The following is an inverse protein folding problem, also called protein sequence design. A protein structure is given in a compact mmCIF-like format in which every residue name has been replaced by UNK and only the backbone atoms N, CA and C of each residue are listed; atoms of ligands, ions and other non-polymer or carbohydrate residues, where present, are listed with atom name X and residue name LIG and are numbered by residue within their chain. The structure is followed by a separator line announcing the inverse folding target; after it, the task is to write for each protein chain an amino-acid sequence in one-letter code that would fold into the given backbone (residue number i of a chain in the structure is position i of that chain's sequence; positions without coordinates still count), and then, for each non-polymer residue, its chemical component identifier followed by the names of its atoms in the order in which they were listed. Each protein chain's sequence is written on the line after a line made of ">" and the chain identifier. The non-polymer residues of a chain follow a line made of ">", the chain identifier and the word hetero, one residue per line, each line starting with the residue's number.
data_IF_294758597147
#
_entry.id   IF_294758597147
#
_cell.length_a   1.000
_cell.length_b   1.000
_cell.length_c   1.000
_cell.angle_alpha   90.00
_cell.angle_beta   90.00
_cell.angle_gamma   90.00
#
_symmetry.space_group_name_H-M   'P 1'
#
loop_
_entity.id
_entity.type
_entity.pdbx_description
1 polymer ?
#
# COMPACT_ATOMS: atom_id res chain seq x y z
N UNK A 1 19.79 -21.52 -11.79
CA UNK A 1 18.98 -21.24 -12.99
C UNK A 1 19.50 -20.68 -13.88
N UNK A 2 19.36 -20.54 -15.43
CA UNK A 2 20.16 -19.22 -16.20
C UNK A 2 19.30 -18.66 -15.78
N UNK A 3 19.53 -16.85 -16.63
CA UNK A 3 18.76 -16.17 -16.78
C UNK A 3 17.62 -15.71 -17.47
N UNK A 4 17.78 -16.75 -18.44
CA UNK A 4 16.46 -17.05 -19.42
C UNK A 4 15.31 -17.61 -18.97
N UNK A 5 15.54 -18.62 -17.69
CA UNK A 5 13.94 -18.79 -16.86
C UNK A 5 13.85 -17.82 -15.84
N UNK A 6 14.31 -16.84 -15.46
CA UNK A 6 14.27 -15.91 -14.89
C UNK A 6 13.03 -14.47 -15.30
N UNK A 7 13.62 -14.68 -16.66
CA UNK A 7 12.75 -13.40 -17.36
C UNK A 7 11.25 -14.10 -17.72
N UNK A 8 11.04 -15.35 -17.54
CA UNK A 8 9.55 -16.40 -17.59
C UNK A 8 8.75 -15.65 -16.56
N UNK A 9 9.43 -15.52 -14.90
CA UNK A 9 8.58 -15.63 -13.81
C UNK A 9 8.11 -13.90 -13.70
N UNK A 10 6.94 -14.10 -12.79
CA UNK A 10 6.73 -12.51 -12.60
C UNK A 10 7.59 -11.26 -12.43
N UNK A 11 7.25 -10.48 -13.01
CA UNK A 11 7.63 -9.22 -12.94
C UNK A 11 7.29 -8.12 -11.75
N UNK A 12 8.38 -7.36 -11.37
CA UNK A 12 7.95 -6.28 -10.53
C UNK A 12 6.78 -5.46 -11.19
N UNK A 13 6.90 -5.26 -12.28
CA UNK A 13 6.34 -4.10 -13.24
C UNK A 13 5.14 -4.81 -13.57
N UNK A 14 4.81 -6.03 -13.20
CA UNK A 14 3.60 -7.30 -13.54
C UNK A 14 2.29 -6.44 -12.27
N UNK A 15 3.20 -6.09 -11.20
CA UNK A 15 2.18 -5.78 -10.06
C UNK A 15 1.47 -4.09 -10.08
N UNK A 16 2.74 -3.67 -11.05
CA UNK A 16 2.24 -2.02 -11.49
C UNK A 16 1.54 -2.11 -12.53
N UNK A 17 1.18 -2.93 -13.54
CA UNK A 17 0.32 -3.16 -14.38
C UNK A 17 -0.95 -3.87 -14.05
N UNK A 18 -1.07 -4.64 -13.36
CA UNK A 18 -2.24 -4.92 -12.42
C UNK A 18 -2.99 -4.14 -11.59
N UNK A 19 -1.98 -3.14 -10.66
CA UNK A 19 -2.38 -2.32 -9.61
C UNK A 19 -3.16 -1.23 -10.91
N UNK A 20 -2.60 -0.27 -11.96
CA UNK A 20 -2.88 0.33 -12.56
C UNK A 20 -4.53 -0.32 -13.55
N UNK A 21 -4.32 -1.37 -13.71
CA UNK A 21 -5.81 -1.76 -14.21
C UNK A 21 -7.19 -2.03 -13.39
N UNK A 22 -6.90 -1.75 -12.17
CA UNK A 22 -7.73 -2.21 -11.30
C UNK A 22 -8.31 -0.31 -10.05
N UNK A 23 -7.84 0.82 -10.86
CA UNK A 23 -8.00 1.62 -10.55
C UNK A 23 -8.57 2.60 -11.41
N UNK A 24 -9.43 3.55 -10.59
CA UNK A 24 -9.68 4.55 -11.61
C UNK A 24 -8.44 6.21 -11.77
N UNK A 25 -8.73 6.50 -13.15
CA UNK A 25 -7.29 7.48 -12.70
C UNK A 25 -7.52 8.47 -12.10
N UNK A 26 -8.44 8.61 -11.47
CA UNK A 26 -8.75 9.95 -10.32
C UNK A 26 -7.77 9.12 -9.16
N UNK A 27 -7.58 8.30 -8.84
CA UNK A 27 -7.00 7.02 -7.77
C UNK A 27 -5.04 8.13 -7.34
N UNK A 28 -5.47 8.16 -6.19
CA UNK A 28 -3.98 8.77 -5.61
C UNK A 28 -2.96 7.86 -5.98
N UNK A 29 -3.12 6.83 -6.12
CA UNK A 29 -1.95 5.54 -6.51
C UNK A 29 -1.86 5.47 -7.84
N UNK A 30 -2.88 5.92 -8.94
CA UNK A 30 -2.37 5.81 -10.36
C UNK A 30 -1.41 6.16 -10.61
N UNK A 31 -0.49 7.31 -10.67
CA UNK A 31 0.62 8.02 -11.37
C UNK A 31 1.07 6.92 -10.76
N UNK A 32 1.43 6.50 -9.71
CA UNK A 32 2.35 5.36 -8.63
C UNK A 32 2.74 4.63 -9.63
N UNK A 33 1.63 3.21 -9.79
CA UNK A 33 0.81 2.26 -10.80
C UNK A 33 1.61 2.51 -11.75
N UNK A 34 1.77 3.74 -12.71
CA UNK A 34 2.38 3.80 -14.59
C UNK A 34 3.84 3.79 -13.90
N UNK A 35 4.02 4.41 -13.00
CA UNK A 35 5.76 4.51 -12.96
C UNK A 35 6.06 3.03 -12.92
N UNK A 36 5.46 2.29 -11.79
CA UNK A 36 5.84 1.32 -11.35
C UNK A 36 5.70 0.08 -13.09
N UNK A 37 5.17 0.58 -13.63
CA UNK A 37 5.28 -0.27 -15.17
C UNK A 37 6.08 0.06 -15.68
N UNK A 38 6.92 0.29 -15.69
CA UNK A 38 8.18 1.03 -16.28
C UNK A 38 8.95 -0.32 -16.37
N UNK A 39 9.97 -0.17 -17.32
CA UNK A 39 11.00 -1.29 -17.99
C UNK A 39 11.89 -1.55 -16.91
N UNK A 40 12.39 -0.41 -16.05
CA UNK A 40 13.04 -0.66 -15.34
C UNK A 40 12.98 -1.34 -13.74
N UNK A 41 11.70 -1.75 -13.96
CA UNK A 41 11.22 -2.28 -12.88
C UNK A 41 10.83 -4.08 -13.57
N UNK A 42 10.87 -4.52 -14.25
CA UNK A 42 11.14 -6.06 -15.25
C UNK A 42 12.06 -6.53 -14.25
N UNK A 43 11.69 -6.65 -13.37
CA UNK A 43 13.07 -7.42 -12.23
C UNK A 43 11.96 -8.74 -11.65
N UNK A 44 12.78 -10.04 -12.24
CA UNK A 44 12.38 -11.38 -11.61
C UNK A 44 11.71 -10.97 -10.18
N UNK A 45 10.54 -11.39 -10.35
CA UNK A 45 10.49 -12.20 -8.40
C UNK A 45 10.44 -13.49 -8.43
N UNK A 46 11.53 -13.98 -7.65
CA UNK A 46 11.28 -15.74 -7.30
C UNK A 46 12.04 -15.62 -5.76
N UNK A 47 11.33 -16.77 -5.23
CA UNK A 47 12.18 -17.18 -4.16
C UNK A 47 11.15 -16.49 -2.83
N UNK A 48 11.52 -16.69 -1.67
CA UNK A 48 11.31 -16.09 -0.77
C UNK A 48 10.62 -14.79 -0.80
N UNK A 49 9.72 -13.91 0.01
CA UNK A 49 9.47 -12.42 0.46
C UNK A 49 9.86 -12.78 2.25
N UNK A 50 10.55 -12.19 2.65
CA UNK A 50 10.61 -11.98 3.98
C UNK A 50 9.90 -10.36 3.99
N UNK A 51 9.52 -9.82 5.20
CA UNK A 51 8.99 -8.93 5.60
C UNK A 51 8.26 -8.43 7.48
N UNK A 52 8.42 -7.52 7.89
CA UNK A 52 7.73 -7.15 9.09
C UNK A 52 6.66 -6.19 8.98
N UNK A 53 5.27 -6.40 9.31
CA UNK A 53 4.43 -5.37 9.16
C UNK A 53 3.84 -4.91 10.86
N UNK A 54 4.34 -3.55 10.70
CA UNK A 54 4.48 -3.15 12.32
C UNK A 54 3.52 -3.25 12.61
N UNK A 55 2.00 -3.04 12.44
CA UNK A 55 0.80 -3.49 13.32
C UNK A 55 -0.09 -3.93 12.30
N UNK A 56 -1.66 -4.55 12.43
CA UNK A 56 -2.30 -4.82 11.98
C UNK A 56 -3.42 -4.35 13.33
N UNK A 57 -4.39 -3.01 12.69
CA UNK A 57 -5.18 -2.77 13.69
C UNK A 57 -6.72 -3.47 13.84
N UNK A 58 -7.28 -4.23 14.09
CA UNK A 58 -8.82 -4.84 14.33
C UNK A 58 -9.96 -3.73 15.35
N UNK A 59 -10.46 -3.16 14.25
CA UNK A 59 -11.83 -2.53 14.74
C UNK A 59 -12.94 -3.22 14.65
N UNK A 60 -13.89 -3.53 15.84
CA UNK A 60 -14.97 -3.62 16.08
C UNK A 60 -15.80 -2.97 15.43
N UNK A 61 -16.55 -3.48 14.15
CA UNK A 61 -17.96 -2.99 13.36
C UNK A 61 -19.26 -3.13 14.66
N UNK A 62 -20.31 -2.33 14.84
CA UNK A 62 -21.27 -2.73 15.40
C UNK A 62 -21.97 -3.60 14.33
N UNK A 63 -21.41 -3.98 12.77
CA UNK A 63 -22.24 -5.33 12.44
C UNK A 63 -21.37 -6.42 12.63
N UNK A 64 -20.52 -6.59 13.86
CA UNK A 64 -20.08 -7.93 14.23
C UNK A 64 -18.71 -8.47 13.74
N UNK A 65 -18.61 -7.90 12.15
CA UNK A 65 -17.39 -8.19 11.65
C UNK A 65 -16.43 -7.60 11.60
N UNK A 66 -15.29 -8.03 12.02
CA UNK A 66 -13.83 -7.22 11.76
C UNK A 66 -13.48 -6.53 11.19
N UNK A 67 -13.03 -5.48 11.06
CA UNK A 67 -12.04 -4.52 10.13
C UNK A 67 -10.80 -4.01 10.28
N UNK A 68 -9.87 -5.12 9.67
CA UNK A 68 -8.12 -4.87 9.45
C UNK A 68 -7.65 -3.51 9.06
N UNK A 69 -6.77 -3.02 9.29
CA UNK A 69 -6.59 -1.74 8.88
C UNK A 69 -4.69 -2.46 8.65
N UNK A 70 -3.89 -2.54 7.81
CA UNK A 70 -2.78 -2.79 7.60
C UNK A 70 -1.83 -1.58 7.69
N UNK A 71 -1.18 -1.42 8.63
CA UNK A 71 -0.36 -0.14 9.26
C UNK A 71 1.22 -0.25 9.30
N UNK A 72 1.77 1.07 8.97
CA UNK A 72 3.29 1.23 9.03
C UNK A 72 3.82 2.37 10.06
N UNK A 73 4.39 2.71 10.85
CA UNK A 73 5.00 3.84 10.93
C UNK A 73 6.26 4.56 10.69
N UNK A 74 6.71 5.57 9.98
CA UNK A 74 7.65 6.25 9.62
C UNK A 74 8.05 7.22 10.07
N UNK A 75 9.12 7.34 9.74
CA UNK A 75 10.31 8.02 11.11
C UNK A 75 10.81 8.98 10.00
N UNK A 76 10.38 9.17 9.00
CA UNK A 76 10.75 9.95 7.97
C UNK A 76 10.84 11.62 7.51
N UNK A 77 11.86 12.58 7.65
CA UNK A 77 11.80 13.63 7.50
C UNK A 77 11.84 14.35 6.35
N UNK A 78 10.95 14.77 6.06
CA UNK A 78 9.57 15.22 5.06
C UNK A 78 10.36 17.09 4.08
N UNK A 79 10.51 17.66 5.60
CA UNK A 79 10.94 18.85 5.31
C UNK A 79 12.31 19.21 4.86
N UNK A 80 12.18 20.39 4.11
CA UNK A 80 13.23 20.53 3.45
C UNK A 80 13.33 22.66 3.57
N UNK A 81 14.56 22.99 2.74
CA UNK A 81 14.78 24.38 3.32
C UNK A 81 13.31 25.41 2.37
N UNK A 82 12.83 24.72 1.41
CA UNK A 82 11.82 25.53 0.72
C UNK A 82 10.88 25.25 1.72
N UNK A 83 10.37 24.73 2.53
CA UNK A 83 8.95 24.42 3.10
C UNK A 83 8.91 25.53 3.83
N UNK A 84 7.76 26.24 4.03
CA UNK A 84 7.53 27.45 5.10
C UNK A 84 7.02 26.93 6.17
N UNK A 85 6.71 26.04 6.62
CA UNK A 85 6.70 25.24 8.18
C UNK A 85 6.79 23.92 7.87
N UNK A 86 7.86 23.06 9.23
CA UNK A 86 7.66 21.73 9.03
C UNK A 86 6.71 21.04 9.14
N UNK A 87 5.43 21.57 9.18
CA UNK A 87 3.85 20.65 9.29
C UNK A 87 3.65 20.86 7.61
N UNK A 88 3.54 21.60 6.80
CA UNK A 88 3.35 22.02 5.15
C UNK A 88 3.99 20.41 5.12
N UNK A 89 5.41 19.99 5.22
CA UNK A 89 5.91 18.88 4.70
C UNK A 89 5.17 17.71 4.95
N UNK A 90 4.07 17.79 5.99
CA UNK A 90 3.56 16.51 5.87
C UNK A 90 1.79 16.82 5.85
N UNK A 91 1.56 17.82 4.37
CA UNK A 91 -0.04 17.62 4.58
C UNK A 91 -0.41 16.34 3.47
N UNK A 92 -1.44 15.85 3.65
CA UNK A 92 -2.37 15.05 3.05
C UNK A 92 -1.30 14.98 1.15
N UNK A 93 -1.08 15.61 0.64
CA UNK A 93 -0.62 16.01 -0.94
C UNK A 93 0.41 15.75 -1.17
N UNK A 94 1.60 16.43 -0.07
CA UNK A 94 2.85 15.99 -0.14
C UNK A 94 3.16 14.60 0.50
N UNK A 95 2.03 13.70 1.37
CA UNK A 95 1.99 12.16 1.55
C UNK A 95 2.33 11.25 0.58
N UNK A 96 1.39 11.79 -0.55
CA UNK A 96 1.54 11.26 -1.75
C UNK A 96 2.44 11.02 -2.44
N UNK A 97 3.31 12.09 -2.70
CA UNK A 97 4.76 12.10 -3.50
C UNK A 97 5.81 11.61 -2.56
N UNK A 98 5.67 11.65 -1.18
CA UNK A 98 6.37 10.67 -0.22
C UNK A 98 6.25 9.27 -0.36
N UNK A 99 5.17 8.69 -0.47
CA UNK A 99 4.57 7.36 -0.30
C UNK A 99 5.65 7.29 -1.71
N UNK A 100 5.15 7.68 -2.96
CA UNK A 100 5.42 7.34 -4.22
C UNK A 100 7.01 6.96 -4.37
N UNK A 101 8.04 8.24 -3.54
CA UNK A 101 9.62 8.17 -3.47
C UNK A 101 9.99 7.02 -2.69
N UNK A 102 9.73 7.11 -1.87
CA UNK A 102 9.86 5.69 -0.95
C UNK A 102 9.36 4.48 -1.11
N UNK A 103 8.63 4.06 -2.76
CA UNK A 103 7.92 2.95 -2.92
C UNK A 103 6.85 2.39 -1.38
N UNK A 104 6.53 2.98 -0.70
CA UNK A 104 5.79 2.35 0.12
C UNK A 104 4.30 1.81 -0.06
N UNK A 105 3.71 2.34 -1.53
CA UNK A 105 2.27 1.81 -2.07
C UNK A 105 3.11 0.16 -2.52
N UNK A 106 4.34 0.00 -3.01
CA UNK A 106 4.62 -1.48 -3.04
C UNK A 106 4.58 -1.88 -1.87
N UNK A 107 5.37 -1.63 -1.09
CA UNK A 107 5.23 -2.34 0.32
C UNK A 107 4.02 -2.29 1.07
N UNK A 108 3.07 -1.67 1.29
CA UNK A 108 1.75 -1.99 1.24
C UNK A 108 0.98 -2.98 0.31
N UNK A 109 1.30 -3.44 -0.77
CA UNK A 109 0.23 -4.25 -1.50
C UNK A 109 1.02 -5.48 -1.25
N UNK A 110 2.18 -5.49 -1.10
CA UNK A 110 2.91 -7.15 -0.37
C UNK A 110 2.51 -7.25 0.71
N UNK A 111 2.36 -6.33 2.13
CA UNK A 111 1.36 -6.32 2.62
C UNK A 111 0.48 -6.95 3.06
N UNK A 112 -0.64 -6.15 2.34
CA UNK A 112 -2.01 -6.46 2.63
C UNK A 112 -2.25 -7.99 1.75
N UNK A 113 -1.14 -8.20 0.20
CA UNK A 113 -1.24 -10.08 0.15
C UNK A 113 -0.98 -10.66 1.17
N UNK A 114 -0.38 -10.56 1.74
CA UNK A 114 0.62 -11.11 3.05
C UNK A 114 -1.03 -11.50 3.78
N UNK A 115 -1.92 -10.58 4.36
CA UNK A 115 -2.70 -10.17 5.39
C UNK A 115 -4.19 -11.40 4.68
N UNK A 116 -4.27 -11.16 3.34
CA UNK A 116 -4.99 -11.66 2.55
C UNK A 116 -4.98 -13.28 2.56
N UNK A 117 -3.51 -13.82 2.02
CA UNK A 117 -3.45 -15.21 2.00
C UNK A 117 -3.62 -15.50 3.90
N UNK A 118 -2.93 -15.19 4.55
CA UNK A 118 -3.42 -15.31 6.31
C UNK A 118 -4.95 -15.41 6.36
N UNK A 119 -6.16 -14.72 5.84
CA UNK A 119 -7.33 -14.17 6.07
C UNK A 119 -7.95 -15.71 5.43
N UNK A 120 -7.11 -16.28 3.90
CA UNK A 120 -8.12 -17.20 3.15
C UNK A 120 -7.24 -18.63 4.07
N UNK A 121 -6.66 -18.74 4.90
CA UNK A 121 -5.81 -19.98 5.62
C UNK A 121 -6.57 -19.96 6.63
N UNK A 122 -6.46 -19.41 7.36
CA UNK A 122 -7.58 -18.73 8.96
C UNK A 122 -8.82 -18.75 9.27
N UNK A 123 -8.75 -18.39 8.15
CA UNK A 123 -10.51 -17.74 8.29
C UNK A 123 -11.39 -17.36 6.71
N UNK A 124 -11.49 -18.60 5.89
CA UNK A 124 -11.86 -19.01 4.87
C UNK A 124 -13.04 -18.78 4.06
N UNK A 125 -14.14 -18.59 5.11
CA UNK A 125 -15.49 -17.70 5.07
C UNK A 125 -16.06 -16.02 5.44
N UNK A 126 -14.70 -15.60 5.31
CA UNK A 126 -14.51 -14.30 5.55
C UNK A 126 -14.32 -13.59 3.86
N UNK A 127 -15.34 -12.84 3.68
CA UNK A 127 -15.24 -11.74 2.43
C UNK A 127 -13.85 -10.64 2.75
N UNK A 128 -12.35 -11.00 2.26
CA UNK A 128 -11.32 -10.61 2.41
C UNK A 128 -11.51 -8.79 2.42
N UNK A 129 -12.14 -8.39 0.79
CA UNK A 129 -12.36 -7.00 0.60
C UNK A 129 -13.20 -6.31 1.36
N UNK A 130 -14.21 -6.89 2.47
CA UNK A 130 -14.64 -6.19 3.66
C UNK A 130 -13.97 -6.11 4.75
N UNK A 131 -13.14 -7.48 5.15
CA UNK A 131 -12.02 -7.26 6.47
C UNK A 131 -10.99 -6.76 6.43
N UNK A 132 -10.08 -6.45 5.09
CA UNK A 132 -8.91 -5.44 4.54
C UNK A 132 -9.97 -4.34 4.47
N UNK A 133 -9.83 -3.35 5.61
CA UNK A 133 -10.49 -1.98 5.41
C UNK A 133 -9.80 -0.77 4.70
N UNK A 134 -8.53 -1.06 4.81
CA UNK A 134 -7.43 -0.42 4.29
C UNK A 134 -6.44 -0.28 5.04
N UNK A 135 -5.15 0.63 4.61
CA UNK A 135 -4.13 1.09 4.78
C UNK A 135 -3.76 2.41 5.33
N UNK A 136 -2.94 2.26 6.28
CA UNK A 136 -2.37 3.24 7.07
C UNK A 136 -1.15 3.81 7.20
N UNK A 137 -0.54 4.70 6.66
CA UNK A 137 0.69 5.07 6.85
C UNK A 137 1.12 6.09 7.79
N UNK A 138 1.94 5.75 8.77
CA UNK A 138 1.74 7.63 9.72
C UNK A 138 2.89 7.80 9.84
N UNK A 139 3.07 8.78 8.97
CA UNK A 139 4.39 10.00 9.38
C UNK A 139 4.82 10.53 10.42
N UNK A 140 5.01 9.84 11.69
CA UNK A 140 4.61 10.14 13.24
C UNK A 140 5.37 11.93 13.40
N UNK A 141 6.53 12.51 12.44
CA UNK A 141 6.77 13.79 13.11
C UNK A 141 5.39 14.94 11.92
N UNK A 142 4.49 14.24 11.21
CA UNK A 142 3.67 15.35 11.15
C UNK A 142 2.66 14.54 12.10
N UNK A 143 2.17 14.04 13.14
CA UNK A 143 1.37 13.43 14.36
C UNK A 143 1.13 14.26 15.21
N UNK A 144 1.47 15.55 15.26
CA UNK A 144 1.88 16.87 16.48
C UNK A 144 0.70 16.63 17.52
N UNK A 145 -0.09 15.51 17.78
CA UNK A 145 -1.50 15.06 19.02
C UNK A 145 -2.77 15.12 18.73
N UNK A 146 -3.74 15.52 19.49
CA UNK A 146 -4.93 15.13 19.04
C UNK A 146 -5.52 16.89 18.29
N UNK A 147 -5.14 17.97 18.10
CA UNK A 147 -5.14 19.03 17.65
C UNK A 147 -4.27 19.06 16.22
N UNK A 148 -3.76 17.90 16.09
CA UNK A 148 -2.52 17.51 14.34
C UNK A 148 -3.52 18.40 13.10
N UNK A 149 -3.11 19.43 12.50
CA UNK A 149 -3.98 20.25 11.11
C UNK A 149 -4.56 18.90 10.62
N UNK A 150 -5.52 19.52 9.91
CA UNK A 150 -6.33 18.33 8.65
C UNK A 150 -6.43 19.55 7.70
N UNK A 151 -6.56 18.95 6.79
CA UNK A 151 -6.78 19.60 5.55
C UNK A 151 -8.58 19.86 5.34
N UNK A 152 -8.98 20.58 3.69
CA UNK A 152 -10.25 20.64 3.99
C UNK A 152 -11.00 19.44 3.69
N UNK A 153 -10.73 18.25 3.23
CA UNK A 153 -11.01 17.31 3.34
C UNK A 153 -11.45 16.32 4.76
N UNK A 154 -10.51 16.78 5.95
CA UNK A 154 -10.81 16.42 7.32
C UNK A 154 -9.54 15.62 7.57
N UNK A 155 -8.83 15.39 6.24
CA UNK A 155 -7.71 14.58 6.44
C UNK A 155 -6.33 15.05 7.21
N UNK A 156 -5.69 14.17 8.06
CA UNK A 156 -5.05 14.59 9.39
C UNK A 156 -3.38 14.74 8.36
N UNK A 157 -2.97 15.24 8.87
CA UNK A 157 -1.62 15.69 8.52
C UNK A 157 -1.04 14.59 9.03
N UNK A 158 0.84 13.99 8.41
CA UNK A 158 0.96 12.85 8.84
C UNK A 158 0.66 11.23 8.57
N UNK A 159 -0.36 11.83 7.73
CA UNK A 159 -1.37 9.84 7.71
C UNK A 159 -1.94 10.04 6.57
N UNK A 160 -1.09 8.88 5.92
CA UNK A 160 -2.08 8.54 4.28
C UNK A 160 -2.86 7.36 4.53
N UNK A 161 -3.68 7.56 4.12
CA UNK A 161 -4.84 6.18 3.98
C UNK A 161 -5.01 5.89 2.91
N UNK A 162 -5.28 4.33 2.46
CA UNK A 162 -5.72 3.84 1.17
C UNK A 162 -6.60 2.43 1.27
N UNK A 163 -7.58 2.97 0.34
CA UNK A 163 -8.36 1.44 0.31
C UNK A 163 -8.00 0.95 -0.93
N UNK A 164 -7.68 -0.94 -1.22
CA UNK A 164 -7.87 -1.19 -2.56
C UNK A 164 -8.77 -1.48 -3.10
N UNK A 165 -9.14 -1.23 -3.99
CA UNK A 165 -10.72 -2.08 -5.02
C UNK A 165 -11.06 -3.03 -4.67
N UNK A 166 -11.91 -3.56 -4.97
CA UNK A 166 -12.20 -5.34 -4.83
C UNK A 166 -11.13 -5.91 -5.33
N UNK A 167 -11.60 -7.11 -4.96
CA UNK A 167 -10.46 -7.92 -5.95
C UNK A 167 -8.89 -7.68 -5.78
N UNK A 168 -8.32 -6.68 -5.68
CA UNK A 168 -7.12 -6.36 -5.44
C UNK A 168 -6.21 -7.78 -5.25
N UNK A 169 -6.59 -8.03 -3.84
CA UNK A 169 -5.64 -8.48 -2.96
C UNK A 169 -5.83 -10.38 -3.45
N UNK A 170 -7.01 -10.82 -4.46
CA UNK A 170 -6.72 -11.71 -4.69
C UNK A 170 -5.74 -12.14 -6.16
N UNK A 171 -6.39 -11.16 -6.51
CA UNK A 171 -5.29 -11.12 -8.04
C UNK A 171 -4.11 -10.67 -8.04
N UNK A 172 -3.78 -9.77 -6.99
CA UNK A 172 -2.16 -10.10 -6.25
C UNK A 172 -1.63 -11.40 -6.25
N UNK A 173 -2.17 -12.15 -5.34
CA UNK A 173 -1.86 -13.23 -4.42
C UNK A 173 -1.70 -14.52 -5.73
N UNK A 174 -3.13 -14.24 -6.71
CA UNK A 174 -2.80 -14.89 -8.10
C UNK A 174 -1.48 -14.51 -9.09
N UNK A 175 -1.26 -13.32 -9.15
CA UNK A 175 0.15 -12.99 -9.62
C UNK A 175 1.21 -13.74 -8.80
N UNK A 176 1.10 -13.86 -7.99
CA UNK A 176 2.53 -14.12 -6.69
C UNK A 176 2.60 -15.57 -7.08
N UNK A 177 1.41 -16.36 -7.21
CA UNK A 177 1.29 -17.85 -7.50
C UNK A 177 1.72 -18.24 -9.43
N UNK A 178 1.87 -17.09 -9.74
CA UNK A 178 2.58 -17.12 -11.24
C UNK A 178 1.23 -16.43 -12.25
N UNK A 179 0.08 -16.13 -11.72
CA UNK A 179 -0.81 -15.98 -13.09
C UNK A 179 -0.67 -14.49 -13.31
N UNK A 180 0.15 -14.28 -14.49
CA UNK A 180 0.46 -12.99 -15.13
C UNK A 180 -0.48 -12.43 -16.20
N UNK A 181 -0.63 -10.96 -15.96
CA UNK A 181 -1.69 -10.25 -16.52
C UNK A 181 -1.05 -10.50 -18.60
#
# INVERSE_FOLDING_TARGET
>A
MSLAKLSQGVLASDIGKLLKSALDASDVLYTYADSLCDSSFDIPLAGLLNGSIDAVLRIQTEEGAPRLFVTDYKTNRLDNDEVTSLMDAYAPKELVSAMAHHHYPLQALLYGTAIYRMLRWRQPTMNADEVIAGIAYFFVRGMVGADSLKDSDGMPYGVFQWKAPAGLWEKLSDLFAGDRP
#
